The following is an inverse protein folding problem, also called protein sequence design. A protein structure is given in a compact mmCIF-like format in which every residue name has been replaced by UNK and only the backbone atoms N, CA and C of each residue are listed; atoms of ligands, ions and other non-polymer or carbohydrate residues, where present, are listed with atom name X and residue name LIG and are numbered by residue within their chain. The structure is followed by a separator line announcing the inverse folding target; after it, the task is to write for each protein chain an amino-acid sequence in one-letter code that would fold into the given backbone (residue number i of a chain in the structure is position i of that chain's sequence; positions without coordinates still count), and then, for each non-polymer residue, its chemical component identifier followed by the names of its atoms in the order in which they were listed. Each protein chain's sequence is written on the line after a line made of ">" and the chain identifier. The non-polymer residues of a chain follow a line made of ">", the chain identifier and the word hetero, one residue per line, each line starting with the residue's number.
data_IF_668414921125
#
_entry.id   IF_668414921125
#
_cell.length_a   1.000
_cell.length_b   1.000
_cell.length_c   1.000
_cell.angle_alpha   90.00
_cell.angle_beta   90.00
_cell.angle_gamma   90.00
#
_symmetry.space_group_name_H-M   'P 1'
#
loop_
_entity.id
_entity.type
_entity.pdbx_description
1 polymer ?
#
# COMPACT_ATOMS: atom_id res chain seq x y z
N UNK A 1 3.72 -3.43 -12.62
CA UNK A 1 3.57 -2.33 -12.04
C UNK A 1 1.81 -2.01 -10.87
N UNK A 2 1.54 -1.36 -12.24
CA UNK A 2 0.28 -0.77 -11.97
C UNK A 2 -1.08 -1.62 -11.21
N UNK A 3 -1.18 -2.86 -11.70
CA UNK A 3 -1.66 -4.12 -11.13
C UNK A 3 -1.49 -4.09 -9.36
N UNK A 4 0.05 -3.99 -9.01
CA UNK A 4 0.14 -4.31 -7.70
C UNK A 4 -0.39 -2.79 -7.08
N UNK A 5 -0.26 -1.33 -7.31
CA UNK A 5 -0.41 -0.48 -6.90
C UNK A 5 -2.33 -0.86 -6.82
N UNK A 6 -2.98 -1.19 -7.89
CA UNK A 6 -4.73 -1.15 -7.96
C UNK A 6 -5.29 -2.39 -6.54
N UNK A 7 -4.23 -3.25 -6.50
CA UNK A 7 -4.15 -4.49 -5.13
C UNK A 7 -4.38 -4.03 -4.23
N UNK A 8 -3.37 -3.06 -3.71
CA UNK A 8 -2.98 -2.07 -2.73
C UNK A 8 -3.97 -1.57 -2.20
N UNK A 9 -5.09 -0.70 -3.19
CA UNK A 9 -5.95 0.41 -2.80
C UNK A 9 -6.80 -0.57 -3.07
N UNK A 10 -7.01 -1.54 -3.29
CA UNK A 10 -8.77 -2.35 -3.01
C UNK A 10 -8.62 -3.11 -1.70
N UNK A 11 -7.27 -3.43 -1.49
CA UNK A 11 -6.60 -4.02 0.03
C UNK A 11 -7.23 -3.35 1.20
N UNK A 12 -6.84 -1.99 1.23
CA UNK A 12 -7.11 -0.80 1.66
C UNK A 12 -8.25 -0.36 2.11
N UNK A 13 -8.67 -0.05 0.87
CA UNK A 13 -10.42 0.68 0.92
C UNK A 13 -11.11 -0.65 1.76
N UNK A 14 -11.57 -2.06 1.26
CA UNK A 14 -11.41 -3.00 1.53
C UNK A 14 -11.71 -3.48 2.58
N UNK A 15 -10.55 -3.47 4.03
CA UNK A 15 -10.12 -3.29 4.80
C UNK A 15 -10.69 -2.22 5.99
N UNK A 16 -11.26 -0.93 5.46
CA UNK A 16 -11.74 0.16 5.85
C UNK A 16 -13.18 -0.29 6.03
N UNK A 17 -13.24 -0.87 4.86
CA UNK A 17 -15.00 -0.62 4.57
C UNK A 17 -15.80 -1.91 5.56
N UNK A 18 -14.89 -3.22 6.18
CA UNK A 18 -15.06 -4.28 6.56
C UNK A 18 -14.72 -4.01 8.25
N UNK A 19 -14.16 -2.72 8.33
CA UNK A 19 -13.53 -2.41 9.53
C UNK A 19 -12.99 -3.08 10.45
N UNK A 20 -11.81 -4.10 9.34
CA UNK A 20 -10.93 -3.96 9.75
C UNK A 20 -9.87 -3.36 10.53
N UNK A 21 -9.14 -2.08 9.55
CA UNK A 21 -8.70 -1.55 9.58
C UNK A 21 -9.11 -0.05 10.33
N UNK A 22 -9.08 -0.18 11.72
CA UNK A 22 -9.70 0.92 12.83
C UNK A 22 -8.33 2.42 12.51
N UNK A 23 -9.57 3.28 13.25
CA UNK A 23 -8.25 4.66 13.27
C UNK A 23 -6.90 4.74 14.12
N UNK A 24 -5.89 5.13 13.92
CA UNK A 24 -4.67 4.53 14.86
C UNK A 24 -4.09 3.74 14.28
N UNK A 25 -4.63 2.38 14.14
CA UNK A 25 -3.86 1.62 13.64
C UNK A 25 -2.86 1.63 12.56
N UNK A 26 -1.82 0.74 12.93
CA UNK A 26 -0.37 0.47 12.45
C UNK A 26 -0.63 -0.57 11.59
N UNK A 27 -0.75 -0.37 9.92
CA UNK A 27 -0.87 -1.41 8.70
C UNK A 27 0.39 -1.84 8.40
N UNK A 28 0.62 -2.60 8.40
CA UNK A 28 2.10 -3.70 7.46
C UNK A 28 1.86 -3.90 6.52
N UNK A 29 2.34 -3.76 5.23
CA UNK A 29 2.23 -3.64 4.08
C UNK A 29 3.63 -4.02 3.56
N UNK A 30 2.96 -5.54 3.08
CA UNK A 30 4.09 -6.66 2.46
C UNK A 30 4.42 -6.64 0.65
N UNK A 31 5.12 -5.66 0.42
CA UNK A 31 5.62 -5.89 -1.08
C UNK A 31 6.90 -6.69 -1.48
N UNK A 32 6.87 -6.94 -2.83
CA UNK A 32 8.07 -7.54 -3.57
C UNK A 32 9.47 -6.60 -4.08
N UNK A 33 8.49 -5.31 -4.53
CA UNK A 33 9.09 -4.22 -5.36
C UNK A 33 9.42 -3.45 -4.21
N UNK A 34 10.91 -3.43 -4.52
CA UNK A 34 11.68 -2.11 -4.09
C UNK A 34 11.55 -0.67 -4.19
N UNK A 35 10.95 -0.32 -5.87
CA UNK A 35 10.69 1.00 -6.51
C UNK A 35 9.35 1.61 -5.85
N UNK A 36 8.40 0.04 -5.93
CA UNK A 36 7.52 0.86 -4.91
C UNK A 36 6.74 0.89 -3.45
N UNK A 37 7.95 0.05 -2.63
CA UNK A 37 8.15 0.73 -1.45
C UNK A 37 9.09 2.06 -1.30
N UNK A 38 10.28 2.27 -1.62
CA UNK A 38 10.84 3.36 -2.10
C UNK A 38 9.58 4.49 -2.09
N UNK A 39 9.19 4.72 -3.40
CA UNK A 39 7.81 5.18 -3.88
C UNK A 39 7.03 5.55 -2.66
N UNK A 40 6.70 4.61 -1.94
CA UNK A 40 5.12 4.95 -1.10
C UNK A 40 5.80 5.68 0.08
N UNK A 41 7.26 5.14 0.40
CA UNK A 41 7.79 5.51 1.84
C UNK A 41 8.53 6.47 1.61
N UNK A 42 8.84 7.49 0.26
CA UNK A 42 9.55 8.67 0.93
C UNK A 42 8.60 9.73 -0.02
N UNK A 43 8.84 10.63 -0.12
CA UNK A 43 8.32 12.25 -1.15
C UNK A 43 8.73 11.59 -2.34
N UNK A 44 9.45 11.23 -3.03
CA UNK A 44 9.43 10.37 -4.51
C UNK A 44 8.18 10.97 -5.16
N UNK A 45 8.41 11.43 -6.21
CA UNK A 45 7.60 11.57 -7.47
C UNK A 45 7.53 10.65 -8.07
N UNK A 46 6.88 9.66 -8.44
CA UNK A 46 6.69 8.84 -10.25
C UNK A 46 6.24 9.55 -11.28
N UNK A 47 6.96 9.38 -12.20
CA UNK A 47 6.39 9.24 -13.72
C UNK A 47 5.13 8.78 -14.28
N UNK A 48 4.48 7.78 -13.16
CA UNK A 48 3.31 6.94 -13.39
C UNK A 48 2.31 7.86 -12.78
N UNK A 49 1.16 8.39 -13.31
CA UNK A 49 0.21 9.00 -12.79
C UNK A 49 -0.54 8.49 -11.76
N UNK A 50 -0.84 6.75 -12.33
CA UNK A 50 -1.55 6.20 -11.55
C UNK A 50 -0.94 5.83 -10.09
N UNK A 51 0.75 5.41 -10.15
CA UNK A 51 0.93 5.73 -8.73
C UNK A 51 0.99 6.39 -8.34
N UNK A 52 0.77 7.99 -8.81
CA UNK A 52 1.30 9.15 -7.92
C UNK A 52 -0.19 9.36 -7.05
N UNK A 53 -1.60 9.20 -7.49
CA UNK A 53 -2.76 9.17 -7.42
C UNK A 53 -2.76 8.46 -6.67
N UNK A 54 -2.53 6.99 -6.17
CA UNK A 54 -2.75 6.14 -5.21
C UNK A 54 -1.93 6.03 -4.07
N UNK A 55 -0.81 7.11 -4.12
CA UNK A 55 0.39 7.15 -3.17
C UNK A 55 -0.67 8.59 -2.23
N UNK A 56 -1.31 9.71 -2.77
CA UNK A 56 -1.85 10.35 -3.02
C UNK A 56 -3.08 9.96 -1.76
N UNK A 57 -3.49 8.99 -2.35
CA UNK A 57 -4.87 8.47 -1.85
C UNK A 57 -4.21 7.78 0.02
N UNK A 58 -3.49 6.87 -0.76
CA UNK A 58 -2.89 6.31 1.39
C UNK A 58 -2.59 7.33 1.75
N UNK A 59 -1.92 9.05 1.74
CA UNK A 59 -1.37 9.43 2.48
C UNK A 59 -2.53 10.13 3.46
N UNK A 60 -3.54 10.52 2.24
CA UNK A 60 -4.78 11.26 2.55
C UNK A 60 -5.33 10.69 3.73
N UNK A 61 -5.51 9.21 3.54
CA UNK A 61 -6.15 7.79 4.92
C UNK A 61 -5.34 7.83 5.53
N UNK A 62 -4.33 8.39 5.34
CA UNK A 62 -2.97 8.28 6.37
C UNK A 62 -3.21 9.63 7.83
N UNK A 63 -3.43 10.86 6.96
CA UNK A 63 -4.07 12.06 7.67
C UNK A 63 -5.30 11.59 8.39
N UNK A 64 -6.17 11.51 7.60
CA UNK A 64 -7.78 11.26 8.16
C UNK A 64 -7.92 10.42 9.39
N UNK A 65 -7.16 9.16 9.19
CA UNK A 65 -7.55 8.63 10.31
C UNK A 65 -6.14 8.18 11.45
N UNK A 66 -5.30 9.26 11.14
CA UNK A 66 -4.29 8.73 12.24
C UNK A 66 -3.66 7.08 11.74
N UNK A 67 -3.66 6.70 10.44
CA UNK A 67 -2.74 5.60 10.33
C UNK A 67 -1.31 5.54 10.27
N UNK A 68 -0.38 4.44 10.25
CA UNK A 68 0.71 4.70 9.98
C UNK A 68 0.94 3.03 9.60
N UNK A 69 1.69 3.86 7.69
CA UNK A 69 2.14 2.74 7.27
C UNK A 69 3.34 2.34 7.14
N UNK A 70 3.58 1.20 7.48
CA UNK A 70 5.03 0.05 7.21
C UNK A 70 5.32 -0.20 6.31
N UNK A 71 6.38 -0.32 5.18
CA UNK A 71 6.22 -0.70 4.16
C UNK A 71 7.63 -1.87 4.64
N UNK A 72 7.09 -3.31 4.34
CA UNK A 72 8.60 -4.08 4.59
C UNK A 72 8.94 -4.89 3.00
N UNK A 73 9.81 -5.25 2.74
CA UNK A 73 10.23 -6.15 1.42
C UNK A 73 9.88 -7.40 1.95
N UNK A 74 9.49 -8.42 1.08
CA UNK A 74 9.18 -9.76 1.12
C UNK A 74 10.01 -10.44 -0.03
N UNK A 75 10.41 -11.26 -0.27
CA UNK A 75 10.27 -12.62 -1.13
C UNK A 75 9.38 -13.01 -2.06
N UNK A 76 9.61 -13.39 -3.05
CA UNK A 76 8.68 -13.93 -3.95
C UNK A 76 8.09 -15.27 -3.35
N UNK A 77 8.62 -16.24 -2.39
CA UNK A 77 8.28 -17.17 -1.49
C UNK A 77 7.13 -17.19 -0.45
N UNK A 78 7.44 -15.90 0.12
CA UNK A 78 6.86 -15.09 0.95
C UNK A 78 5.58 -14.48 0.66
N UNK A 79 5.19 -13.82 -0.54
CA UNK A 79 4.25 -13.24 -1.19
C UNK A 79 2.78 -13.87 -0.89
N UNK A 80 1.89 -14.07 0.06
CA UNK A 80 0.70 -15.18 -0.15
C UNK A 80 -0.01 -14.96 -1.57
N UNK A 81 -0.06 -13.94 -2.13
CA UNK A 81 -0.87 -13.22 -3.16
C UNK A 81 -0.44 -14.32 -4.45
N UNK A 82 0.79 -14.59 -4.69
CA UNK A 82 1.64 -15.01 -5.69
C UNK A 82 1.59 -16.76 -5.62
N UNK A 83 0.98 -17.61 -4.51
CA UNK A 83 0.58 -18.89 -4.27
C UNK A 83 -1.13 -19.06 -4.72
N UNK A 84 -1.52 -17.98 -4.89
CA UNK A 84 -3.07 -18.22 -5.56
C UNK A 84 -2.90 -17.80 -6.77
N UNK A 85 -2.06 -17.52 -7.28
CA UNK A 85 -1.83 -17.43 -8.95
C UNK A 85 -1.60 -18.92 -9.53
#
# INVERSE_FOLDING_TARGET
>A
MQATYIALHVAIFWGIGVFIIKNGDTIKIQLESDEMIQHLSTDQVSNDRLAEEKKKFINMLSAQRSLLYQYEKITHGQNISSKML
#
